data_IF_255449294523
#
_entry.id   IF_255449294523
#
_cell.length_a   1.000
_cell.length_b   1.000
_cell.length_c   1.000
_cell.angle_alpha   90.00
_cell.angle_beta   90.00
_cell.angle_gamma   90.00
#
_symmetry.space_group_name_H-M   'P 1'
#
loop_
_entity.id
_entity.type
_entity.pdbx_description
1 polymer ?
#
# COMPACT_ATOMS: atom_id res chain seq x y z
N UNK A 1 1.85 -11.66 7.93
CA UNK A 1 2.52 -11.07 6.65
C UNK A 1 2.15 -11.59 5.11
N UNK A 2 1.20 -10.55 4.70
CA UNK A 2 0.43 -11.20 3.12
C UNK A 2 1.35 -10.82 1.90
N UNK A 3 1.10 -11.96 1.31
CA UNK A 3 1.64 -12.20 -0.49
C UNK A 3 0.55 -11.97 -1.23
N UNK A 4 0.64 -11.58 -2.77
CA UNK A 4 -0.01 -11.90 -4.00
C UNK A 4 0.86 -12.55 -4.99
N UNK A 5 0.22 -13.64 -5.75
CA UNK A 5 1.18 -13.94 -7.24
C UNK A 5 0.74 -13.04 -7.90
N UNK A 6 2.47 -12.94 -8.62
CA UNK A 6 2.61 -11.70 -9.70
C UNK A 6 1.59 -11.97 -11.06
N UNK A 7 1.14 -12.96 -10.91
CA UNK A 7 0.37 -13.07 -12.37
C UNK A 7 -1.07 -11.70 -12.02
N UNK A 8 -1.59 -12.15 -10.64
CA UNK A 8 -3.00 -11.19 -10.63
C UNK A 8 -2.37 -9.39 -10.13
N UNK A 9 -1.38 -9.11 -10.39
CA UNK A 9 -1.11 -7.70 -10.49
C UNK A 9 -1.25 -7.25 -11.81
N UNK A 10 -1.59 -5.81 -12.08
CA UNK A 10 -2.12 -5.24 -13.32
C UNK A 10 0.17 -4.88 -13.54
N UNK A 11 -0.04 -5.00 -14.98
CA UNK A 11 0.78 -5.16 -15.88
C UNK A 11 2.03 -3.72 -15.96
N UNK A 12 0.96 -3.16 -15.67
CA UNK A 12 1.51 -1.34 -15.56
C UNK A 12 2.52 -1.37 -14.16
N UNK A 13 2.15 -1.88 -12.91
CA UNK A 13 2.78 -1.91 -11.75
C UNK A 13 3.76 -3.19 -11.24
N UNK A 14 3.61 -4.23 -12.44
CA UNK A 14 4.69 -5.01 -12.35
C UNK A 14 5.94 -4.67 -12.88
N UNK A 15 6.79 -4.28 -11.81
CA UNK A 15 8.42 -4.12 -12.61
C UNK A 15 8.43 -5.62 -12.61
N UNK A 16 9.82 -5.61 -13.85
CA UNK A 16 11.06 -7.11 -14.34
C UNK A 16 10.30 -8.32 -13.29
N UNK A 17 10.16 -9.08 -13.68
CA UNK A 17 9.32 -10.30 -12.98
C UNK A 17 10.09 -10.36 -12.35
N UNK A 18 9.75 -10.73 -10.15
CA UNK A 18 10.61 -11.35 -9.67
C UNK A 18 10.87 -12.62 -9.40
N UNK A 19 12.43 -13.14 -9.86
CA UNK A 19 12.50 -14.33 -9.22
C UNK A 19 11.76 -15.19 -9.04
N UNK A 20 10.67 -14.94 -8.05
CA UNK A 20 9.54 -15.92 -7.77
C UNK A 20 8.51 -15.01 -8.05
N UNK A 21 7.14 -16.10 -8.14
CA UNK A 21 6.00 -15.83 -8.08
C UNK A 21 5.13 -15.11 -7.03
N UNK A 22 5.77 -14.56 -6.12
CA UNK A 22 5.12 -14.06 -5.32
C UNK A 22 6.01 -13.10 -4.40
N UNK A 23 4.79 -11.89 -4.73
CA UNK A 23 4.65 -10.59 -4.09
C UNK A 23 4.90 -9.92 -3.01
N UNK A 24 5.49 -9.80 -2.13
CA UNK A 24 5.06 -9.07 -0.70
C UNK A 24 4.54 -7.79 -0.91
N UNK A 25 3.38 -7.70 -0.18
CA UNK A 25 2.34 -6.80 0.35
C UNK A 25 2.40 -6.38 1.31
N UNK A 26 2.00 -4.79 1.54
CA UNK A 26 1.21 -4.75 2.99
C UNK A 26 -0.10 -4.30 2.59
N UNK A 27 -1.11 -4.94 3.48
CA UNK A 27 -2.15 -4.46 3.67
C UNK A 27 -2.82 -3.36 4.52
N UNK A 28 -3.35 -2.26 4.07
CA UNK A 28 -3.95 -1.03 4.60
C UNK A 28 -5.28 -1.57 5.11
N UNK A 29 -5.51 -2.09 6.58
CA UNK A 29 -6.33 -2.71 7.07
C UNK A 29 -8.04 -2.24 6.79
N UNK A 30 -8.08 -0.35 7.28
CA UNK A 30 -8.79 0.52 7.71
C UNK A 30 -8.28 1.70 7.30
N UNK A 31 -9.13 2.77 6.15
CA UNK A 31 -8.69 3.92 6.33
C UNK A 31 -9.84 4.82 6.24
N UNK A 32 -10.13 6.07 7.19
CA UNK A 32 -11.14 6.75 7.32
C UNK A 32 -10.97 8.14 8.03
N UNK A 33 -11.39 9.09 7.25
CA UNK A 33 -11.66 10.14 8.02
C UNK A 33 -13.28 10.71 8.57
N UNK A 34 -12.64 11.86 9.63
CA UNK A 34 -13.99 12.14 10.25
C UNK A 34 -14.48 12.75 9.47
N UNK A 35 -16.48 12.56 9.15
CA UNK A 35 -16.75 13.47 8.66
C UNK A 35 -17.26 14.78 8.25
N UNK A 36 -16.78 15.35 9.31
CA UNK A 36 -16.30 16.61 9.66
C UNK A 36 -15.02 17.18 8.83
N UNK A 37 -14.29 16.27 8.25
CA UNK A 37 -12.91 16.62 7.86
C UNK A 37 -12.94 16.13 6.87
N UNK A 38 -13.88 15.44 6.05
CA UNK A 38 -13.78 15.27 4.64
C UNK A 38 -13.66 16.30 3.59
N UNK A 39 -13.25 16.14 2.43
CA UNK A 39 -12.35 16.86 1.79
C UNK A 39 -11.83 17.63 1.60
N UNK A 40 -10.86 18.00 2.85
CA UNK A 40 -9.79 18.81 3.30
C UNK A 40 -8.59 17.98 2.57
N UNK A 41 -8.41 17.09 2.06
CA UNK A 41 -6.82 16.06 2.27
C UNK A 41 -6.07 15.19 3.01
N UNK A 42 -6.86 15.48 4.23
CA UNK A 42 -6.48 14.21 5.42
C UNK A 42 -6.11 13.16 4.93
N UNK A 43 -7.02 12.35 4.15
CA UNK A 43 -7.45 10.97 4.14
C UNK A 43 -6.08 10.61 2.43
N UNK A 44 -5.65 11.34 1.97
CA UNK A 44 -4.09 11.45 1.25
C UNK A 44 -2.98 11.34 1.87
N UNK A 45 -3.16 12.35 3.09
CA UNK A 45 -2.07 12.57 4.35
C UNK A 45 -1.74 11.35 4.74
N UNK A 46 -2.89 10.57 5.53
CA UNK A 46 -3.14 9.58 6.47
C UNK A 46 -2.46 8.08 5.43
N UNK A 47 -2.74 7.79 4.02
CA UNK A 47 -2.41 7.07 3.15
C UNK A 47 -0.82 7.46 3.04
N UNK A 48 -0.63 8.83 2.62
CA UNK A 48 0.82 8.92 2.69
C UNK A 48 1.99 8.13 4.39
N UNK A 49 1.33 8.94 4.95
CA UNK A 49 2.29 8.23 6.15
C UNK A 49 2.37 6.84 6.48
N UNK A 50 0.75 6.59 6.19
CA UNK A 50 0.69 4.97 6.32
C UNK A 50 2.57 3.95 5.50
N UNK A 51 1.92 4.86 4.38
CA UNK A 51 3.13 3.76 3.04
C UNK A 51 4.62 4.57 3.67
N UNK A 52 4.38 5.85 3.86
CA UNK A 52 6.13 5.90 4.60
C UNK A 52 6.69 4.96 5.75
N UNK A 53 5.66 4.68 6.88
CA UNK A 53 5.77 4.23 8.13
C UNK A 53 6.45 2.90 7.43
N UNK A 54 5.64 2.13 6.80
CA UNK A 54 5.86 0.98 5.94
C UNK A 54 6.91 0.34 5.00
N UNK A 55 7.08 1.43 4.47
CA UNK A 55 8.46 1.56 3.66
C UNK A 55 9.50 1.95 4.31
N UNK A 56 9.45 2.49 5.60
CA UNK A 56 10.45 2.56 6.16
C UNK A 56 11.46 1.21 7.06
N UNK A 57 13.18 1.21 6.16
CA UNK A 57 13.43 -0.14 6.69
C UNK A 57 13.85 -0.16 8.19
N UNK A 58 13.64 0.93 9.08
CA UNK A 58 14.43 0.67 10.06
C UNK A 58 13.35 0.07 11.42
N UNK A 59 12.03 0.08 10.97
CA UNK A 59 10.89 -0.11 11.98
C UNK A 59 10.49 -1.74 11.93
#
# INVERSE_FOLDING_TARGET
>A
MSSVQLPDIPKSVAKKPPRYPQVPIVRLGRLAVDVYYQGQDLGGSLLADAIAKTADPRL
#
